data_IF_429287563496
#
_entry.id   IF_429287563496
#
_cell.length_a   1.000
_cell.length_b   1.000
_cell.length_c   1.000
_cell.angle_alpha   90.00
_cell.angle_beta   90.00
_cell.angle_gamma   90.00
#
_symmetry.space_group_name_H-M   'P 1'
#
loop_
_entity.id
_entity.type
_entity.pdbx_description
1 polymer ?
#
# COMPACT_ATOMS: atom_id res chain seq x y z
N UNK A 1 -14.91 -25.63 12.29
CA UNK A 1 -16.08 -25.29 10.96
C UNK A 1 -16.03 -23.96 10.39
N UNK A 2 -16.03 -22.77 11.12
CA UNK A 2 -15.70 -21.00 10.24
C UNK A 2 -14.06 -20.99 9.91
N UNK A 3 -13.32 -21.94 10.46
CA UNK A 3 -12.04 -21.46 9.21
C UNK A 3 -11.55 -22.12 8.14
N UNK A 4 -12.83 -22.67 8.03
CA UNK A 4 -12.39 -23.22 6.20
C UNK A 4 -13.11 -22.25 5.10
N UNK A 5 -13.84 -20.89 5.50
CA UNK A 5 -14.73 -20.58 4.99
C UNK A 5 -13.78 -19.28 4.05
N UNK A 6 -13.07 -19.25 4.66
CA UNK A 6 -11.75 -18.21 4.42
C UNK A 6 -10.64 -18.43 4.30
N UNK A 7 -9.79 -18.19 3.63
CA UNK A 7 -8.35 -18.14 3.06
C UNK A 7 -7.01 -17.68 4.24
N UNK A 8 -7.76 -18.41 5.51
CA UNK A 8 -6.76 -17.99 6.65
C UNK A 8 -5.56 -18.69 7.13
N UNK A 9 -6.03 -20.09 6.78
CA UNK A 9 -4.46 -21.41 6.80
C UNK A 9 -3.63 -21.03 6.92
N UNK A 10 -3.54 -19.93 5.41
CA UNK A 10 -2.26 -19.90 4.98
C UNK A 10 -0.79 -18.79 5.69
N UNK A 11 -2.40 -18.17 6.23
CA UNK A 11 -2.07 -16.79 7.06
C UNK A 11 -1.40 -17.03 8.12
N UNK A 12 -2.04 -17.95 9.18
CA UNK A 12 -1.62 -18.43 10.17
C UNK A 12 -0.78 -19.40 10.22
N UNK A 13 0.06 -20.26 9.22
CA UNK A 13 1.29 -21.00 9.21
C UNK A 13 2.59 -19.89 9.05
N UNK A 14 1.85 -18.88 7.61
CA UNK A 14 3.30 -18.04 7.71
C UNK A 14 3.63 -17.28 8.84
N UNK A 15 2.54 -16.81 9.56
CA UNK A 15 2.53 -16.05 11.18
C UNK A 15 3.72 -16.73 11.94
N UNK A 16 3.39 -17.92 12.00
CA UNK A 16 4.27 -18.96 12.49
C UNK A 16 5.59 -19.17 12.45
N UNK A 17 6.04 -19.40 11.18
CA UNK A 17 6.95 -19.38 10.52
C UNK A 17 8.08 -18.03 10.50
N UNK A 18 7.35 -16.82 10.73
CA UNK A 18 8.23 -15.55 10.41
C UNK A 18 8.20 -15.43 13.00
N UNK A 19 7.43 -16.12 13.34
CA UNK A 19 8.15 -15.91 14.86
C UNK A 19 9.10 -16.43 15.05
N UNK A 20 9.43 -17.92 14.43
CA UNK A 20 10.18 -18.76 14.79
C UNK A 20 11.97 -18.13 15.07
N UNK A 21 11.93 -17.46 13.60
CA UNK A 21 13.41 -16.44 13.56
C UNK A 21 13.65 -15.16 14.61
N UNK A 22 12.02 -14.68 15.21
CA UNK A 22 12.20 -13.79 15.70
C UNK A 22 12.35 -14.19 17.34
N UNK A 23 11.38 -15.40 17.49
CA UNK A 23 11.96 -16.18 18.92
C UNK A 23 13.34 -16.43 19.00
N UNK A 24 14.53 -17.01 17.92
CA UNK A 24 15.30 -17.78 18.29
C UNK A 24 16.25 -16.20 18.40
N UNK A 25 16.32 -15.47 17.62
CA UNK A 25 16.80 -14.10 17.58
C UNK A 25 17.12 -13.15 19.13
N UNK A 26 15.74 -12.94 19.66
CA UNK A 26 15.93 -12.74 20.54
C UNK A 26 16.37 -13.48 21.90
N UNK A 27 16.15 -15.04 21.97
CA UNK A 27 16.64 -15.83 23.02
C UNK A 27 18.23 -15.63 22.51
N UNK A 28 19.23 -15.32 21.72
CA UNK A 28 20.57 -15.51 21.66
C UNK A 28 20.89 -13.58 21.54
N UNK A 29 20.33 -12.64 21.08
CA UNK A 29 20.92 -11.30 21.48
C UNK A 29 20.04 -10.31 22.06
N UNK A 30 19.08 -10.65 23.10
CA UNK A 30 17.67 -9.96 23.65
C UNK A 30 17.37 -9.23 22.67
N UNK A 31 16.96 -7.60 23.01
CA UNK A 31 16.56 -6.69 22.64
C UNK A 31 17.11 -5.87 21.34
N UNK A 32 18.23 -6.76 20.93
CA UNK A 32 19.21 -6.61 19.63
C UNK A 32 19.12 -7.13 18.53
N UNK A 33 18.36 -8.14 18.87
CA UNK A 33 18.40 -9.42 18.18
C UNK A 33 17.02 -9.15 17.58
N UNK A 34 16.46 -8.84 18.46
CA UNK A 34 14.63 -8.05 17.83
C UNK A 34 14.61 -7.28 16.80
N UNK A 35 15.52 -5.96 16.91
CA UNK A 35 15.64 -4.90 16.11
C UNK A 35 16.61 -5.51 15.05
N UNK A 36 17.74 -6.69 14.90
CA UNK A 36 18.14 -6.91 13.99
C UNK A 36 17.59 -8.10 12.99
N UNK A 37 15.92 -8.45 13.46
CA UNK A 37 15.64 -9.12 12.90
C UNK A 37 14.09 -8.63 12.29
N UNK A 38 13.71 -7.29 12.76
CA UNK A 38 12.75 -5.94 12.44
C UNK A 38 13.65 -5.74 10.91
N UNK A 39 14.52 -5.22 11.38
CA UNK A 39 15.17 -4.50 10.21
C UNK A 39 15.60 -5.34 9.05
N UNK A 40 15.94 -6.36 9.17
CA UNK A 40 15.87 -7.71 8.07
C UNK A 40 14.85 -7.35 7.11
N UNK A 41 13.82 -7.96 8.08
CA UNK A 41 11.64 -8.53 7.53
C UNK A 41 11.60 -6.97 6.86
N UNK A 42 11.84 -5.76 7.43
CA UNK A 42 11.77 -4.79 6.71
C UNK A 42 12.26 -4.60 5.45
N UNK A 43 13.65 -4.74 5.15
CA UNK A 43 14.53 -4.49 3.95
C UNK A 43 14.30 -6.06 3.20
N UNK A 44 13.56 -7.03 3.54
CA UNK A 44 13.22 -8.07 2.53
C UNK A 44 12.09 -7.81 2.25
N UNK A 45 10.60 -7.03 2.54
CA UNK A 45 9.48 -6.61 2.51
C UNK A 45 9.59 -5.80 1.40
N UNK A 46 10.39 -4.55 1.55
CA UNK A 46 10.88 -3.80 0.42
C UNK A 46 11.22 -4.40 -0.93
N UNK A 47 12.35 -5.13 -0.87
CA UNK A 47 12.48 -6.41 -2.05
C UNK A 47 11.37 -6.62 -2.71
N UNK A 48 10.58 -7.29 -1.80
CA UNK A 48 9.34 -8.36 -2.48
C UNK A 48 8.16 -6.91 -3.25
N UNK A 49 8.32 -6.80 -4.38
CA UNK A 49 7.30 -6.42 -5.41
C UNK A 49 5.99 -7.09 -5.20
N UNK A 50 4.84 -6.40 -5.07
CA UNK A 50 3.34 -7.27 -5.35
C UNK A 50 3.04 -6.13 -6.43
N UNK A 51 2.71 -7.23 -7.94
CA UNK A 51 2.65 -6.42 -8.86
C UNK A 51 3.16 -5.37 -9.18
N UNK A 52 4.47 -5.83 -9.42
CA UNK A 52 5.30 -4.14 -9.49
C UNK A 52 4.99 -3.05 -8.80
N UNK A 53 4.87 -3.23 -7.72
CA UNK A 53 5.16 -2.35 -6.70
C UNK A 53 5.37 -2.61 -5.80
N UNK A 54 6.04 -1.77 -4.59
CA UNK A 54 6.91 -1.98 -3.24
C UNK A 54 5.66 -2.52 -2.40
N UNK A 55 5.90 -3.98 -1.68
CA UNK A 55 4.75 -4.03 -0.98
C UNK A 55 4.61 -3.07 0.21
N UNK A 56 5.48 -2.36 0.88
CA UNK A 56 5.06 -0.95 1.61
C UNK A 56 4.60 0.21 0.67
N UNK A 57 4.21 0.47 -0.11
CA UNK A 57 3.12 1.69 -0.63
C UNK A 57 2.40 1.94 0.09
N UNK A 58 2.13 2.89 0.72
CA UNK A 58 2.73 4.41 0.28
C UNK A 58 3.92 4.96 1.19
N UNK A 59 4.22 4.27 2.51
CA UNK A 59 5.66 4.55 2.73
C UNK A 59 6.83 4.47 1.76
N UNK A 60 7.10 3.94 1.01
CA UNK A 60 8.39 3.99 0.02
C UNK A 60 7.47 3.88 -1.67
N UNK A 61 8.00 4.21 -2.43
CA UNK A 61 8.70 5.90 -2.37
C UNK A 61 7.61 6.97 -1.93
N UNK A 62 7.95 7.72 -0.90
CA UNK A 62 7.50 8.66 -0.47
C UNK A 62 6.78 9.80 -1.23
N UNK A 63 5.73 9.80 -1.86
CA UNK A 63 4.62 10.87 -2.57
C UNK A 63 3.73 11.60 -1.80
N UNK A 64 3.64 12.67 -1.23
CA UNK A 64 2.59 13.11 -0.45
C UNK A 64 1.06 13.30 -1.08
N UNK A 65 1.26 13.30 -2.69
CA UNK A 65 -0.01 13.11 -3.55
C UNK A 65 -0.94 11.67 -3.56
N UNK A 66 -0.12 10.90 -3.22
CA UNK A 66 -0.64 9.55 -3.01
C UNK A 66 -1.27 9.22 -1.58
N UNK A 67 -0.70 10.10 -0.66
CA UNK A 67 -1.32 9.60 1.17
C UNK A 67 -3.11 9.86 1.39
N UNK A 68 -3.09 10.87 -0.07
CA UNK A 68 -4.61 11.54 0.07
C UNK A 68 -5.48 9.92 -0.39
N UNK A 69 -5.02 9.42 -1.68
CA UNK A 69 -5.86 8.40 -1.76
C UNK A 69 -5.69 7.17 -1.34
N UNK A 70 -4.41 6.64 -0.79
CA UNK A 70 -4.33 5.66 0.31
C UNK A 70 -4.83 5.61 1.84
N UNK A 71 -4.82 6.80 2.44
CA UNK A 71 -5.03 6.80 3.93
C UNK A 71 -6.73 7.55 3.73
N UNK A 72 -7.17 8.27 2.84
CA UNK A 72 -8.23 9.10 3.23
C UNK A 72 -8.80 8.43 2.08
N UNK A 73 -10.16 7.80 1.68
CA UNK A 73 -10.69 7.42 0.42
C UNK A 73 -11.85 9.00 0.57
N UNK A 74 -11.08 9.74 -0.95
CA UNK A 74 -11.67 10.65 -1.32
C UNK A 74 -13.10 9.92 -2.28
N UNK A 75 -13.95 10.68 -2.42
CA UNK A 75 -15.30 10.88 -3.26
C UNK A 75 -14.57 11.01 -5.22
N UNK A 76 -15.11 9.79 -5.65
CA UNK A 76 -14.78 9.56 -6.95
C UNK A 76 -15.15 11.07 -7.93
N UNK A 77 -15.93 11.74 -7.27
CA UNK A 77 -16.43 13.27 -8.13
C UNK A 77 -14.93 14.29 -7.54
N UNK A 78 -14.22 14.03 -6.69
CA UNK A 78 -13.25 15.28 -6.26
C UNK A 78 -11.65 14.35 -7.11
N UNK A 79 -11.75 13.44 -7.30
CA UNK A 79 -10.65 12.61 -8.08
C UNK A 79 -10.04 12.70 -9.59
N UNK A 80 -9.71 14.33 -9.62
CA UNK A 80 -9.23 14.62 -11.29
C UNK A 80 -8.24 14.00 -12.00
N UNK A 81 -7.14 13.88 -11.52
CA UNK A 81 -6.06 13.02 -11.61
C UNK A 81 -6.29 11.85 -11.55
N UNK A 82 -5.79 10.96 -12.51
CA UNK A 82 -5.36 9.07 -12.35
C UNK A 82 -4.84 8.56 -11.16
N UNK A 83 -4.43 7.72 -11.00
CA UNK A 83 -3.55 7.20 -9.93
C UNK A 83 -2.47 7.06 -10.67
N UNK A 84 -1.26 7.68 -10.77
CA UNK A 84 -0.02 8.03 -11.26
C UNK A 84 0.38 5.99 -11.95
N UNK A 85 -0.04 5.19 -11.12
CA UNK A 85 0.02 3.60 -11.10
C UNK A 85 -0.42 3.43 -12.08
N UNK A 86 -1.99 3.75 -12.86
CA UNK A 86 -2.49 3.17 -13.93
C UNK A 86 -1.72 3.18 -15.10
N UNK A 87 -0.52 3.82 -15.32
CA UNK A 87 0.21 3.79 -16.72
C UNK A 87 -0.61 4.44 -17.62
N UNK A 88 -1.83 5.19 -17.59
CA UNK A 88 -2.14 5.74 -18.33
C UNK A 88 -1.66 6.68 -19.40
N UNK A 89 -1.53 6.64 -20.64
CA UNK A 89 -0.65 7.90 -21.44
C UNK A 89 -1.87 8.93 -21.38
N UNK A 90 -3.15 8.91 -20.44
CA UNK A 90 -3.66 10.33 -20.06
C UNK A 90 -3.66 10.45 -18.93
N UNK A 91 -2.82 11.52 -18.04
CA UNK A 91 -2.96 12.10 -16.55
C UNK A 91 -3.92 12.49 -16.08
N UNK A 92 -5.05 12.97 -16.68
CA UNK A 92 -6.16 13.77 -16.46
C UNK A 92 -7.48 12.59 -16.69
N UNK A 93 -8.30 12.64 -15.89
CA UNK A 93 -9.71 11.71 -15.98
C UNK A 93 -10.60 12.27 -16.93
N UNK A 94 -10.19 13.84 -17.02
CA UNK A 94 -10.90 14.99 -17.61
C UNK A 94 -10.37 16.03 -18.60
N UNK A 95 -10.84 16.38 -19.37
CA UNK A 95 -10.15 17.62 -19.55
C UNK A 95 -10.81 18.73 -19.04
N UNK A 96 -9.31 19.53 -19.06
CA UNK A 96 -9.61 20.31 -18.30
C UNK A 96 -10.53 21.43 -18.46
N UNK A 97 -10.63 22.23 -20.18
CA UNK A 97 -11.52 22.63 -20.67
C UNK A 97 -12.85 22.57 -20.67
N UNK A 98 -13.56 21.20 -20.21
CA UNK A 98 -14.83 20.41 -20.81
C UNK A 98 -15.39 20.76 -19.30
N UNK A 99 -14.31 20.74 -18.30
CA UNK A 99 -14.97 20.80 -16.45
C UNK A 99 -15.37 22.58 -16.75
N UNK A 100 -14.68 23.29 -17.30
CA UNK A 100 -14.65 24.55 -16.77
C UNK A 100 -15.93 25.39 -17.51
N UNK A 101 -16.02 24.44 -19.56
CA UNK A 101 -17.24 24.72 -19.75
C UNK A 101 -18.93 24.26 -19.04
N UNK A 102 -18.69 23.73 -18.03
CA UNK A 102 -19.80 22.43 -17.37
C UNK A 102 -20.00 23.79 -16.28
N UNK A 103 -18.75 23.89 -15.70
CA UNK A 103 -18.67 25.07 -14.66
C UNK A 103 -19.58 26.17 -14.37
N UNK A 104 -19.47 26.73 -15.79
CA UNK A 104 -19.89 28.37 -16.37
C UNK A 104 -21.73 27.45 -17.05
N UNK A 105 -21.66 26.46 -17.78
CA UNK A 105 -23.35 26.18 -17.95
C UNK A 105 -24.11 26.10 -16.45
N UNK A 106 -23.50 25.44 -15.28
CA UNK A 106 -24.14 25.17 -13.88
C UNK A 106 -24.37 26.32 -13.48
N UNK A 107 -23.93 27.84 -13.74
CA UNK A 107 -24.37 29.21 -13.23
C UNK A 107 -25.00 29.91 -13.76
N UNK A 108 -25.89 29.44 -15.35
CA UNK A 108 -26.78 30.35 -15.58
C UNK A 108 -28.12 29.09 -16.10
#
# INVERSE_FOLDING_TARGET
>A
LSSFTAPIYRIGNTIRVIRFPFIISAHLLGLLGIVLTSSLLLARLLRTESLRRPYLFPFYPTRPTDWKDSIIRLPISAMFRRPIFSRSKQRFRFNPEEVEKNKIKSRN
#
